data_IF_399858004594
#
_entry.id   IF_399858004594
#
_cell.length_a   1.000
_cell.length_b   1.000
_cell.length_c   1.000
_cell.angle_alpha   90.00
_cell.angle_beta   90.00
_cell.angle_gamma   90.00
#
_symmetry.space_group_name_H-M   'P 1'
#
loop_
_entity.id
_entity.type
_entity.pdbx_description
1 polymer ?
#
# COMPACT_ATOMS: atom_id res chain seq x y z
N UNK A 1 15.85 1.69 3.14
CA UNK A 1 15.38 3.08 2.67
C UNK A 1 14.17 2.16 1.38
N UNK A 2 14.50 1.27 0.00
CA UNK A 2 13.45 0.79 -0.47
C UNK A 2 12.36 0.13 0.18
N UNK A 3 12.57 -0.84 1.49
CA UNK A 3 11.51 -0.90 2.76
C UNK A 3 10.61 -0.27 3.02
N UNK A 4 11.22 0.90 3.40
CA UNK A 4 9.99 1.87 3.72
C UNK A 4 9.49 2.73 2.67
N UNK A 5 9.80 2.28 1.48
CA UNK A 5 8.73 2.64 -0.05
C UNK A 5 7.79 1.46 0.15
N UNK A 6 8.18 0.53 -0.05
CA UNK A 6 7.20 -0.02 -0.29
C UNK A 6 5.86 -1.00 1.19
N UNK A 7 6.10 -0.26 2.19
CA UNK A 7 5.25 -0.18 3.07
C UNK A 7 4.47 1.56 2.79
N UNK A 8 4.89 2.32 2.14
CA UNK A 8 4.15 3.45 1.84
C UNK A 8 3.31 2.83 1.16
N UNK A 9 4.00 2.11 -0.42
CA UNK A 9 3.07 1.34 -1.69
C UNK A 9 2.00 0.16 -1.07
N UNK A 10 1.82 -0.32 -0.08
CA UNK A 10 1.24 -1.08 0.42
C UNK A 10 -0.03 0.01 1.55
N UNK A 11 0.27 1.18 1.95
CA UNK A 11 -0.44 1.74 2.61
C UNK A 11 -1.39 2.50 1.50
N UNK A 12 -1.06 3.02 0.26
CA UNK A 12 -1.77 3.50 -1.08
C UNK A 12 -2.35 2.42 -1.15
N UNK A 13 -2.08 0.78 -1.92
CA UNK A 13 -2.92 -0.25 -2.08
C UNK A 13 -4.42 -0.73 -1.22
N UNK A 14 -3.64 -0.22 0.24
CA UNK A 14 -5.31 -0.59 1.18
C UNK A 14 -6.15 0.37 0.59
N UNK A 15 -5.91 1.52 0.09
CA UNK A 15 -6.84 2.67 -0.12
C UNK A 15 -7.30 3.23 1.20
N UNK A 16 -7.20 2.95 2.22
CA UNK A 16 -7.66 3.37 3.74
C UNK A 16 -6.72 4.65 3.85
N UNK A 17 -6.82 5.43 5.47
CA UNK A 17 -6.84 6.48 5.78
C UNK A 17 -4.90 6.48 5.73
N UNK A 18 -4.24 7.16 5.93
CA UNK A 18 -4.35 8.51 5.51
C UNK A 18 -4.97 8.93 4.18
N UNK A 19 -4.75 8.00 2.79
CA UNK A 19 -5.10 8.22 1.52
C UNK A 19 -6.45 7.96 1.14
N UNK A 20 -7.25 8.90 0.52
CA UNK A 20 -8.75 9.03 0.39
C UNK A 20 -8.47 8.41 -1.00
N UNK A 21 -9.39 7.67 -1.60
CA UNK A 21 -9.44 6.79 -3.06
C UNK A 21 -10.67 6.20 -3.28
N UNK A 22 -11.32 7.01 -4.63
CA UNK A 22 -12.64 6.54 -4.82
C UNK A 22 -12.99 5.17 -4.94
N UNK A 23 -12.32 3.92 -5.11
CA UNK A 23 -12.50 3.06 -5.18
C UNK A 23 -11.95 1.91 -3.41
N UNK A 24 -12.13 3.00 -2.47
CA UNK A 24 -12.43 2.42 -0.98
C UNK A 24 -13.05 1.03 -0.73
N UNK A 25 -12.80 0.79 0.19
CA UNK A 25 -14.11 -0.51 0.38
C UNK A 25 -15.19 0.27 1.44
N UNK A 26 -15.26 1.40 1.85
CA UNK A 26 -16.37 1.87 2.66
C UNK A 26 -17.27 2.62 1.13
N UNK A 27 -17.55 2.09 0.57
CA UNK A 27 -18.75 2.61 -0.85
C UNK A 27 -20.18 3.82 0.01
N UNK A 28 -20.53 3.64 1.12
CA UNK A 28 -20.53 4.48 2.15
C UNK A 28 -20.00 6.37 2.38
N UNK A 29 -19.44 6.11 2.23
CA UNK A 29 -18.09 7.02 2.46
C UNK A 29 -18.23 8.36 1.66
N UNK A 30 -18.19 9.11 1.19
CA UNK A 30 -18.01 10.33 0.33
C UNK A 30 -17.50 10.12 -1.00
N UNK A 31 -17.23 9.08 -1.91
CA UNK A 31 -17.02 9.33 -3.09
C UNK A 31 -18.12 7.73 -3.66
N UNK A 32 -18.24 7.89 -4.41
CA UNK A 32 -19.29 6.71 -5.35
C UNK A 32 -18.02 5.97 -6.30
N UNK A 33 -18.22 4.50 -6.01
CA UNK A 33 -16.59 3.75 -6.41
C UNK A 33 -16.62 4.17 -7.82
N UNK A 34 -17.23 4.77 -8.50
CA UNK A 34 -16.86 5.08 -10.21
C UNK A 34 -17.29 4.05 -10.47
N UNK A 35 -16.38 3.43 -11.48
CA UNK A 35 -16.63 2.28 -12.79
C UNK A 35 -16.88 0.97 -11.56
N UNK A 36 -16.52 0.62 -10.28
CA UNK A 36 -17.02 -0.13 -9.75
C UNK A 36 -18.25 -0.35 -9.71
N UNK A 37 -19.30 0.62 -9.61
CA UNK A 37 -20.57 0.94 -8.95
C UNK A 37 -21.43 -0.24 -10.07
N UNK A 38 -21.20 -0.47 -11.05
CA UNK A 38 -22.08 -0.67 -12.81
C UNK A 38 -21.71 -2.48 -12.60
N UNK A 39 -20.46 -3.21 -11.67
CA UNK A 39 -20.58 -4.14 -11.36
C UNK A 39 -21.55 -4.69 -10.47
N UNK A 40 -21.86 -6.04 -10.41
CA UNK A 40 -22.86 -6.98 -9.70
C UNK A 40 -22.38 -8.94 -9.91
N UNK A 41 -22.64 -8.76 -8.82
CA UNK A 41 -22.70 -10.76 -8.69
C UNK A 41 -20.70 -11.16 -9.06
N UNK A 42 -21.13 -12.05 -10.13
CA UNK A 42 -19.61 -12.95 -9.96
C UNK A 42 -18.33 -11.79 -10.66
N UNK A 43 -18.65 -10.99 -11.29
CA UNK A 43 -17.89 -10.09 -12.05
C UNK A 43 -17.25 -9.33 -10.64
N UNK A 44 -18.23 -8.98 -9.72
CA UNK A 44 -17.27 -8.10 -8.35
C UNK A 44 -16.90 -9.12 -7.63
N UNK A 45 -17.16 -9.90 -7.67
CA UNK A 45 -16.42 -11.24 -6.36
C UNK A 45 -14.68 -10.87 -7.70
N UNK A 46 -14.79 -11.75 -8.83
CA UNK A 46 -13.43 -11.27 -9.35
C UNK A 46 -12.66 -10.29 -9.01
N UNK A 47 -13.51 -9.46 -9.14
CA UNK A 47 -12.62 -7.47 -8.90
C UNK A 47 -12.24 -8.04 -7.63
N UNK A 48 -12.57 -7.93 -6.20
CA UNK A 48 -12.18 -8.59 -5.06
C UNK A 48 -10.94 -9.61 -5.17
N UNK A 49 -11.57 -10.61 -5.53
CA UNK A 49 -10.53 -11.59 -5.07
C UNK A 49 -9.36 -10.65 -6.06
N UNK A 50 -8.85 -10.18 -7.42
CA UNK A 50 -7.54 -9.58 -7.50
C UNK A 50 -7.66 -8.53 -6.51
N UNK A 51 -8.15 -8.06 -6.07
CA UNK A 51 -7.41 -6.99 -5.05
C UNK A 51 -6.82 -7.44 -3.80
N UNK A 52 -7.53 -9.05 -3.46
CA UNK A 52 -6.93 -9.83 -2.48
C UNK A 52 -5.55 -10.32 -2.77
N UNK A 53 -5.58 -10.72 -4.16
CA UNK A 53 -4.22 -11.15 -4.81
C UNK A 53 -3.14 -10.08 -5.08
N UNK A 54 -3.52 -9.15 -5.07
CA UNK A 54 -2.69 -7.66 -5.41
C UNK A 54 -2.10 -7.61 -3.47
N UNK A 55 -3.16 -7.64 -2.86
CA UNK A 55 -2.23 -7.45 -1.28
C UNK A 55 -1.45 -8.37 -0.82
N UNK A 56 -1.87 -9.47 -1.28
CA UNK A 56 -1.06 -10.86 -0.61
C UNK A 56 0.37 -10.59 -1.49
N UNK A 57 -0.08 -10.72 -2.97
CA UNK A 57 1.49 -10.22 -3.61
C UNK A 57 2.64 -9.42 -2.93
N UNK A 58 1.94 -7.76 -2.27
CA UNK A 58 3.04 -7.07 -1.83
C UNK A 58 3.38 -7.34 -0.50
N UNK A 59 2.52 -7.92 0.30
CA UNK A 59 3.05 -8.78 1.61
C UNK A 59 3.84 -10.12 1.27
N UNK A 60 3.65 -10.65 0.07
CA UNK A 60 4.81 -11.86 -0.46
C UNK A 60 6.16 -11.18 -0.53
N UNK A 61 5.95 -10.20 -0.83
CA UNK A 61 7.73 -8.94 -1.48
C UNK A 61 7.90 -8.56 -0.27
N UNK A 62 7.52 -8.10 0.74
CA UNK A 62 7.80 -7.60 2.33
C UNK A 62 8.69 -8.61 2.73
N UNK A 63 7.72 -9.79 2.93
CA UNK A 63 8.16 -11.01 3.37
C UNK A 63 9.33 -11.44 2.97
N UNK A 64 9.77 -11.64 1.83
CA UNK A 64 11.00 -12.05 0.98
C UNK A 64 12.13 -11.09 1.03
N UNK A 65 11.64 -9.57 1.02
CA UNK A 65 12.82 -8.58 1.44
C UNK A 65 13.28 -8.40 2.46
N UNK A 66 13.26 -9.08 3.25
CA UNK A 66 13.79 -8.79 5.08
C UNK A 66 14.89 -10.25 5.32
N UNK A 67 14.02 -11.29 5.13
CA UNK A 67 14.66 -12.31 5.59
C UNK A 67 14.64 -13.78 4.50
N UNK A 68 15.27 -14.91 4.53
CA UNK A 68 15.89 -15.73 3.51
C UNK A 68 14.86 -16.77 4.03
N UNK A 69 14.81 -16.56 5.58
CA UNK A 69 13.79 -17.64 6.53
C UNK A 69 12.12 -16.89 6.13
N UNK A 70 10.98 -17.68 5.48
CA UNK A 70 10.12 -17.47 5.30
C UNK A 70 9.07 -16.83 6.22
N UNK A 71 9.26 -17.67 7.67
CA UNK A 71 8.89 -17.46 8.42
C UNK A 71 9.31 -16.31 8.98
N UNK A 72 10.03 -16.30 9.21
CA UNK A 72 10.23 -14.66 9.69
C UNK A 72 9.83 -13.55 8.88
N UNK A 73 9.99 -13.55 7.73
CA UNK A 73 9.39 -13.18 6.86
C UNK A 73 8.02 -12.93 6.97
N UNK A 74 7.43 -14.02 6.89
CA UNK A 74 6.03 -13.69 7.09
C UNK A 74 5.58 -12.76 8.48
N UNK A 75 6.13 -13.18 9.23
CA UNK A 75 5.91 -12.14 10.77
C UNK A 75 5.71 -11.28 10.58
N UNK A 76 7.13 -10.79 9.56
CA UNK A 76 7.57 -9.20 9.53
C UNK A 76 6.06 -8.48 8.37
N UNK A 77 5.78 -9.13 7.54
CA UNK A 77 4.46 -8.45 6.57
C UNK A 77 3.38 -8.45 7.55
N UNK A 78 3.07 -9.37 8.32
CA UNK A 78 1.93 -9.63 9.23
C UNK A 78 2.15 -8.24 10.03
N UNK A 79 3.41 -8.07 10.46
CA UNK A 79 3.83 -6.72 11.33
C UNK A 79 3.27 -5.90 10.61
N UNK A 80 4.13 -5.26 9.35
CA UNK A 80 3.70 -4.39 8.31
C UNK A 80 2.25 -4.02 8.57
N UNK A 81 1.79 -5.24 8.34
CA UNK A 81 0.12 -4.89 7.85
C UNK A 81 -0.79 -4.27 8.81
N UNK A 82 -0.11 -4.73 10.39
CA UNK A 82 -0.74 -4.31 11.30
C UNK A 82 -0.42 -3.07 11.82
N UNK A 83 0.80 -2.35 11.36
CA UNK A 83 1.31 -0.93 11.65
C UNK A 83 0.30 -0.16 11.18
N UNK A 84 0.18 -0.91 9.53
CA UNK A 84 -0.94 0.11 8.51
C UNK A 84 -1.95 0.22 8.95
N UNK A 85 -2.77 -1.03 9.54
CA UNK A 85 -3.79 -0.89 10.61
C UNK A 85 -3.81 0.22 11.66
N UNK A 86 -3.02 0.44 12.32
CA UNK A 86 -3.24 1.38 13.25
C UNK A 86 -2.67 2.78 12.96
N UNK A 87 -2.03 2.96 11.87
CA UNK A 87 -1.84 4.13 11.05
C UNK A 87 -3.51 4.85 10.85
N UNK A 88 -4.10 3.60 9.90
CA UNK A 88 -5.62 4.02 8.98
C UNK A 88 -6.13 4.44 10.87
N UNK A 89 -6.31 3.97 11.99
CA UNK A 89 -6.89 4.27 13.09
C UNK A 89 -6.44 5.95 13.73
N UNK A 90 -5.13 6.41 13.31
CA UNK A 90 -4.98 7.27 13.60
C UNK A 90 -4.42 8.46 13.05
N UNK A 91 -4.60 8.42 12.00
CA UNK A 91 -4.33 9.47 10.65
C UNK A 91 -5.77 9.88 10.08
N UNK A 92 -5.48 11.16 9.68
CA UNK A 92 -7.11 12.03 8.82
C UNK A 92 -6.35 11.88 7.56
N UNK A 93 -7.72 11.76 6.80
CA UNK A 93 -7.76 11.26 5.30
C UNK A 93 -7.00 12.44 4.85
N UNK A 94 -5.87 12.46 3.59
CA UNK A 94 -5.73 13.14 2.62
C UNK A 94 -6.12 12.99 1.35
N UNK A 95 -6.01 14.10 0.59
CA UNK A 95 -6.39 14.19 -0.83
C UNK A 95 -5.88 13.65 -2.06
N UNK A 96 -6.30 13.01 -3.10
CA UNK A 96 -5.41 12.60 -3.92
C UNK A 96 -4.54 13.16 -4.69
N UNK A 97 -4.50 14.35 -4.70
CA UNK A 97 -4.11 15.18 -4.96
C UNK A 97 -2.53 15.41 -4.01
N UNK A 98 -2.96 15.60 -2.84
CA UNK A 98 -1.82 15.61 -2.02
C UNK A 98 -1.11 13.92 -1.57
N UNK A 99 -1.52 12.94 -1.91
CA UNK A 99 -1.98 11.86 -1.70
C UNK A 99 -0.40 11.58 -2.50
N UNK A 100 -0.59 11.98 -4.11
CA UNK A 100 -0.24 11.70 -5.32
C UNK A 100 1.55 12.87 -5.28
N UNK A 101 1.37 14.33 -4.81
CA UNK A 101 2.34 14.72 -4.43
C UNK A 101 3.51 14.26 -3.16
N UNK A 102 3.27 13.91 -2.55
CA UNK A 102 3.56 13.48 -1.36
C UNK A 102 4.59 11.80 -1.79
N UNK A 103 3.20 10.96 -2.11
CA UNK A 103 4.33 9.55 -2.78
C UNK A 103 4.95 9.92 -3.83
N UNK A 104 4.99 11.07 -4.48
CA UNK A 104 5.99 10.69 -6.10
C UNK A 104 7.35 11.27 -5.08
N UNK A 105 7.30 12.76 -4.50
CA UNK A 105 8.11 13.12 -3.72
C UNK A 105 9.13 12.41 -3.05
N UNK A 106 8.26 11.58 -1.94
CA UNK A 106 9.28 10.58 -1.38
C UNK A 106 9.68 9.60 -1.92
N UNK A 107 9.18 9.01 -3.02
CA UNK A 107 9.43 7.92 -3.59
C UNK A 107 10.96 8.09 -4.47
N UNK A 108 10.89 8.96 -5.11
CA UNK A 108 11.91 9.38 -6.05
C UNK A 108 13.05 10.06 -5.14
N UNK A 109 12.77 10.86 -4.03
CA UNK A 109 13.81 11.08 -2.87
C UNK A 109 14.48 9.97 -2.28
N UNK A 110 13.94 8.81 -1.87
CA UNK A 110 14.35 8.13 -0.94
C UNK A 110 15.32 6.90 -1.88
N UNK A 111 14.60 7.24 -3.40
CA UNK A 111 15.23 5.96 -4.18
C UNK A 111 16.68 6.65 -4.96
N UNK A 112 16.93 7.97 -4.93
CA UNK A 112 18.02 8.64 -5.15
C UNK A 112 18.94 8.44 -4.17
N UNK A 113 18.58 8.46 -2.79
CA UNK A 113 18.96 8.53 -1.73
C UNK A 113 19.80 7.47 -1.31
N UNK A 114 19.04 6.29 -1.55
CA UNK A 114 19.27 4.96 -1.51
C UNK A 114 20.49 4.57 -2.78
N UNK A 115 19.89 4.82 -4.17
CA UNK A 115 21.03 4.34 -5.26
C UNK A 115 22.61 5.47 -4.87
N UNK A 116 22.53 6.59 -4.46
CA UNK A 116 23.34 7.18 -4.05
C UNK A 116 24.65 6.92 -2.81
N UNK A 117 23.47 6.28 -1.89
CA UNK A 117 24.37 5.47 -0.90
C UNK A 117 25.31 4.52 -0.50
N UNK A 118 24.41 3.50 -1.89
CA UNK A 118 24.95 2.36 -2.34
C UNK A 118 26.03 2.35 -3.10
N UNK A 119 25.99 3.74 -3.95
CA UNK A 119 27.11 4.21 -4.63
C UNK A 119 28.42 4.64 -4.30
N UNK A 120 28.50 5.56 -3.36
CA UNK A 120 29.68 5.84 -2.44
C UNK A 120 29.94 5.48 -1.61
N UNK A 121 29.38 4.24 -1.11
CA UNK A 121 29.32 3.36 -0.03
C UNK A 121 30.83 2.45 -0.17
N UNK A 122 30.44 2.20 -2.00
CA UNK A 122 31.16 1.27 -2.71
C UNK A 122 32.99 1.65 -2.74
#
# INVERSE_FOLDING_TARGET
>A
LMFILLGLVLTIKLKKSPFDLSASEHAHQELVRGILTDYSGPYLALIHIADWYELVLILAMIAILWSQNLVIGALIALATFFVDIVIDNITARMTVKWMLAFSWSISILFTIVNIAYIYFRR
#
